data_IF_821873094138
#
_entry.id   IF_821873094138
#
_cell.length_a   1.000
_cell.length_b   1.000
_cell.length_c   1.000
_cell.angle_alpha   90.00
_cell.angle_beta   90.00
_cell.angle_gamma   90.00
#
_symmetry.space_group_name_H-M   'P 1'
#
loop_
_entity.id
_entity.type
_entity.pdbx_description
1 polymer ?
#
# COMPACT_ATOMS: atom_id res chain seq x y z
N UNK A 1 -12.16 -4.06 13.65
CA UNK A 1 -11.18 -3.18 13.77
C UNK A 1 -10.23 -3.60 12.14
N UNK A 2 -10.09 -2.84 11.97
CA UNK A 2 -9.33 -2.47 10.73
C UNK A 2 -8.26 -1.60 10.50
N UNK A 3 -7.17 -2.13 11.12
CA UNK A 3 -6.12 -2.01 10.49
C UNK A 3 -5.13 -1.68 9.00
N UNK A 4 -5.14 -1.17 8.46
CA UNK A 4 -4.90 -0.31 6.98
C UNK A 4 -3.31 0.25 7.31
N UNK A 5 -2.41 -0.81 5.85
CA UNK A 5 -0.86 0.20 5.67
C UNK A 5 -1.30 0.29 4.36
N UNK A 6 -1.02 1.85 4.35
CA UNK A 6 -0.20 2.41 3.11
C UNK A 6 0.73 3.26 2.56
N UNK A 7 1.53 2.39 1.14
CA UNK A 7 2.23 2.48 1.28
C UNK A 7 2.66 3.65 0.10
N UNK A 8 3.53 4.97 0.72
CA UNK A 8 3.59 5.82 -0.50
C UNK A 8 2.67 7.00 0.47
N UNK A 9 3.61 8.57 0.06
CA UNK A 9 3.28 9.23 0.80
C UNK A 9 3.39 10.46 0.01
N UNK A 10 3.09 10.35 -1.36
CA UNK A 10 2.91 11.27 -2.48
C UNK A 10 1.53 11.92 -2.48
N UNK A 11 1.22 12.44 -3.70
CA UNK A 11 -0.10 13.18 -3.48
C UNK A 11 -1.38 12.65 -3.58
N UNK A 12 -1.36 11.67 -4.28
CA UNK A 12 -2.93 10.67 -4.41
C UNK A 12 -2.67 10.12 -3.43
N UNK A 13 -1.69 9.38 -2.19
CA UNK A 13 -1.44 8.81 -0.93
C UNK A 13 -2.22 9.88 -0.07
N UNK A 14 -1.63 11.17 0.07
CA UNK A 14 -1.99 12.32 0.98
C UNK A 14 -3.57 12.18 0.48
N UNK A 15 -4.15 12.14 -0.71
CA UNK A 15 -5.82 12.54 -0.30
C UNK A 15 -6.43 10.95 -0.26
N UNK A 16 -5.74 10.06 -0.55
CA UNK A 16 -6.03 8.24 0.20
C UNK A 16 -6.50 8.51 1.76
N UNK A 17 -5.79 8.80 2.09
CA UNK A 17 -5.15 8.86 3.62
C UNK A 17 -6.23 9.79 4.48
N UNK A 18 -6.51 11.15 3.83
CA UNK A 18 -7.46 11.81 4.06
C UNK A 18 -8.57 11.24 3.44
N UNK A 19 -8.83 10.54 2.99
CA UNK A 19 -10.75 10.15 3.20
C UNK A 19 -11.01 8.94 4.13
N UNK A 20 -9.85 7.88 4.32
CA UNK A 20 -9.70 6.94 5.38
C UNK A 20 -9.98 7.70 6.53
N UNK A 21 -9.24 9.02 7.07
CA UNK A 21 -9.00 8.99 8.46
C UNK A 21 -10.28 9.99 8.28
N UNK A 22 -11.82 10.43 7.42
CA UNK A 22 -13.10 10.70 7.45
C UNK A 22 -13.67 9.40 7.64
N UNK A 23 -13.41 8.56 7.87
CA UNK A 23 -13.93 7.04 7.65
C UNK A 23 -13.50 6.39 9.42
N UNK A 24 -13.22 6.80 10.11
CA UNK A 24 -12.72 6.49 11.29
C UNK A 24 -13.45 5.23 11.64
N UNK A 25 -14.45 4.94 11.23
CA UNK A 25 -15.29 3.95 11.73
C UNK A 25 -14.92 2.59 11.33
N UNK A 26 -14.74 2.53 9.97
CA UNK A 26 -13.88 1.66 9.22
C UNK A 26 -12.33 1.70 9.60
N UNK A 27 -11.73 2.75 8.95
CA UNK A 27 -10.25 2.49 9.27
C UNK A 27 -9.75 3.03 10.94
N UNK A 28 -10.19 1.98 11.78
CA UNK A 28 -9.95 2.62 13.05
C UNK A 28 -7.74 2.76 13.30
N UNK A 29 -6.89 2.27 12.25
CA UNK A 29 -5.94 2.68 12.35
C UNK A 29 -5.14 2.69 11.21
N UNK A 30 -4.39 3.11 10.85
CA UNK A 30 -3.53 3.96 9.82
C UNK A 30 -2.29 3.68 9.87
N UNK A 31 -1.29 2.94 9.28
CA UNK A 31 0.18 3.22 9.17
C UNK A 31 0.46 3.63 7.88
N UNK A 32 1.41 5.22 7.47
CA UNK A 32 1.60 5.25 6.65
C UNK A 32 3.14 5.33 6.53
N UNK A 33 3.81 4.38 5.43
CA UNK A 33 5.17 3.79 5.36
C UNK A 33 5.52 4.33 3.92
N UNK A 34 6.69 5.01 3.72
CA UNK A 34 7.31 5.23 2.51
C UNK A 34 9.35 5.53 3.37
N UNK A 35 9.92 5.49 1.94
CA UNK A 35 11.30 5.90 2.23
C UNK A 35 11.72 6.84 2.86
N UNK A 36 10.75 8.07 2.76
CA UNK A 36 11.07 9.32 3.73
C UNK A 36 9.62 9.50 4.56
N UNK A 37 10.26 8.96 6.03
CA UNK A 37 9.29 9.22 6.98
C UNK A 37 9.05 10.31 7.28
N UNK A 38 10.05 11.11 7.10
CA UNK A 38 9.25 12.50 7.88
C UNK A 38 8.19 13.14 6.67
N UNK A 39 8.15 12.91 5.26
CA UNK A 39 6.59 13.30 4.82
C UNK A 39 5.85 12.81 5.21
N UNK A 40 5.44 11.41 5.88
CA UNK A 40 4.64 10.50 6.97
C UNK A 40 4.41 11.25 7.95
N UNK A 41 5.23 11.91 8.80
CA UNK A 41 5.40 12.41 10.05
C UNK A 41 4.93 13.60 9.99
N UNK A 42 4.81 14.68 9.14
CA UNK A 42 3.99 15.56 8.69
C UNK A 42 2.96 15.64 8.20
N UNK A 43 2.43 14.32 7.36
CA UNK A 43 1.13 14.17 6.91
C UNK A 43 0.41 13.70 8.03
N UNK A 44 0.98 12.92 9.38
CA UNK A 44 -0.01 12.24 10.44
C UNK A 44 -0.04 13.70 11.47
N UNK A 45 1.26 14.38 11.49
CA UNK A 45 0.57 15.45 12.06
C UNK A 45 -0.27 17.00 11.77
N UNK A 46 -0.86 16.88 10.71
CA UNK A 46 -1.63 17.47 9.72
C UNK A 46 -2.99 16.92 10.58
N UNK A 47 -3.62 15.62 10.22
CA UNK A 47 -4.11 14.83 10.05
C UNK A 47 -4.81 14.60 11.74
N UNK A 48 -4.00 14.34 12.31
CA UNK A 48 -3.86 12.90 13.87
C UNK A 48 -5.25 14.47 14.27
N UNK A 49 -5.26 15.27 14.75
CA UNK A 49 -6.41 16.45 15.32
C UNK A 49 -7.34 16.23 15.03
N UNK A 50 -8.08 15.80 13.80
CA UNK A 50 -9.09 15.98 12.81
C UNK A 50 -9.47 14.56 12.52
N UNK A 51 -8.95 13.70 13.39
CA UNK A 51 -9.56 11.87 13.30
C UNK A 51 -9.52 11.50 14.77
N UNK A 52 -10.58 10.33 14.74
CA UNK A 52 -10.26 9.31 15.78
C UNK A 52 -9.53 8.37 15.14
N UNK A 53 -8.98 8.35 13.95
CA UNK A 53 -8.29 7.06 13.74
C UNK A 53 -7.03 7.08 13.94
N UNK A 54 -6.15 6.49 14.50
CA UNK A 54 -4.73 6.21 14.71
C UNK A 54 -3.24 6.23 13.52
N UNK A 55 -3.08 7.35 13.57
CA UNK A 55 -2.09 7.07 12.79
C UNK A 55 -0.75 7.08 13.35
N UNK A 56 -0.15 6.00 12.38
CA UNK A 56 1.53 5.83 13.28
C UNK A 56 2.42 5.77 11.58
N UNK A 57 3.46 5.80 11.60
CA UNK A 57 4.43 6.17 10.49
C UNK A 57 5.43 5.61 10.77
N UNK A 58 6.21 4.81 9.54
CA UNK A 58 7.28 4.00 9.46
C UNK A 58 8.02 4.36 8.74
N UNK A 59 9.51 3.97 8.35
CA UNK A 59 10.30 3.93 7.52
C UNK A 59 10.15 2.19 6.53
N UNK A 60 9.91 2.34 5.15
CA UNK A 60 10.15 1.30 4.43
C UNK A 60 10.71 1.03 2.84
N UNK A 61 11.48 0.43 2.37
CA UNK A 61 11.93 0.15 1.06
C UNK A 61 11.22 -0.61 0.51
N UNK A 62 10.30 0.37 -0.51
CA UNK A 62 9.01 -0.91 -1.13
C UNK A 62 10.09 -2.05 -1.93
N UNK A 63 10.65 -1.68 -2.68
CA UNK A 63 11.99 -2.33 -2.75
C UNK A 63 12.21 -3.85 -2.58
N UNK A 64 12.09 -3.94 -1.32
CA UNK A 64 12.92 -4.25 -0.41
C UNK A 64 11.57 -5.50 0.47
N UNK A 65 11.32 -6.93 0.02
CA UNK A 65 10.37 -7.51 0.16
C UNK A 65 10.58 -8.15 1.97
N UNK A 66 11.85 -8.27 2.67
CA UNK A 66 12.10 -8.80 3.59
C UNK A 66 11.49 -7.39 4.19
N UNK A 67 11.80 -6.24 4.20
CA UNK A 67 11.78 -4.98 5.27
C UNK A 67 10.15 -4.87 4.96
N UNK A 68 9.48 -4.98 3.92
CA UNK A 68 7.99 -5.12 3.65
C UNK A 68 7.46 -6.28 5.23
N UNK A 69 7.73 -7.77 4.73
CA UNK A 69 7.35 -9.01 5.19
C UNK A 69 7.43 -8.46 7.22
N UNK A 70 8.52 -7.96 7.40
CA UNK A 70 9.10 -7.68 8.73
C UNK A 70 7.86 -6.72 9.58
N UNK A 71 7.76 -5.90 8.06
CA UNK A 71 6.31 -4.19 8.67
C UNK A 71 5.39 -4.95 8.86
N UNK A 72 5.09 -5.49 8.07
CA UNK A 72 3.27 -5.87 8.23
C UNK A 72 3.48 -7.31 9.25
N UNK A 73 3.99 -8.36 9.73
CA UNK A 73 4.08 -9.21 11.03
C UNK A 73 4.81 -8.48 12.26
N UNK A 74 4.88 -7.32 11.79
CA UNK A 74 5.39 -6.08 13.53
C UNK A 74 3.77 -5.55 13.47
N UNK A 75 3.56 -5.12 12.46
CA UNK A 75 1.77 -3.79 12.00
C UNK A 75 0.42 -4.56 12.33
N UNK A 76 0.34 -5.89 11.83
CA UNK A 76 -0.61 -7.16 11.27
C UNK A 76 -1.55 -6.42 10.87
N UNK A 77 -1.59 -5.66 9.46
CA UNK A 77 -2.30 -5.24 8.96
C UNK A 77 -3.77 -6.12 8.03
N UNK A 78 -4.95 -5.43 8.15
CA UNK A 78 -5.63 -6.45 7.21
C UNK A 78 -5.98 -5.91 6.05
N UNK A 79 -5.31 -4.86 5.48
CA UNK A 79 -5.30 -4.92 4.06
C UNK A 79 -3.75 -3.48 4.21
N UNK A 80 -3.39 -3.71 2.38
CA UNK A 80 -2.48 -2.84 2.07
C UNK A 80 -2.38 -2.06 1.18
N UNK A 81 -2.66 -0.44 1.40
CA UNK A 81 -2.78 -0.16 0.46
C UNK A 81 -1.84 0.53 -0.66
N UNK A 82 -1.20 0.46 -1.61
CA UNK A 82 -0.45 0.89 -2.20
C UNK A 82 -0.80 1.77 -3.52
N UNK A 83 -0.11 2.90 -2.84
CA UNK A 83 -0.14 4.37 -3.49
C UNK A 83 1.37 4.91 -3.92
N UNK A 84 2.03 4.06 -4.38
CA UNK A 84 3.69 4.31 -4.32
C UNK A 84 3.66 4.23 -6.01
N UNK A 85 5.10 3.99 -6.46
CA UNK A 85 5.45 3.87 -7.88
C UNK A 85 4.68 2.51 -8.39
N UNK A 86 4.09 2.63 -9.65
CA UNK A 86 3.94 1.18 -10.32
C UNK A 86 4.86 0.44 -10.85
N UNK A 87 5.92 0.61 -10.95
CA UNK A 87 7.20 -0.39 -10.52
C UNK A 87 7.67 -1.25 -9.05
N UNK A 88 6.94 -1.07 -8.08
CA UNK A 88 7.09 -1.39 -6.63
C UNK A 88 5.93 -2.65 -6.85
N UNK A 89 4.76 -2.56 -7.31
CA UNK A 89 3.91 -3.25 -7.27
C UNK A 89 4.11 -4.71 -6.86
N UNK A 90 4.88 -5.07 -7.72
CA UNK A 90 5.55 -6.53 -7.56
C UNK A 90 6.30 -7.10 -6.08
N UNK A 91 6.92 -6.55 -5.93
CA UNK A 91 7.53 -6.85 -4.78
C UNK A 91 6.34 -6.43 -3.04
N UNK A 92 5.33 -5.67 -3.40
CA UNK A 92 4.58 -5.65 -2.63
C UNK A 92 3.57 -6.68 -2.33
N UNK A 93 3.41 -6.83 -3.41
CA UNK A 93 2.74 -8.00 -3.51
C UNK A 93 2.86 -9.18 -3.14
N UNK A 94 4.30 -9.58 -3.14
CA UNK A 94 4.95 -10.60 -3.14
C UNK A 94 5.19 -10.26 -1.49
N UNK A 95 4.83 -9.28 -0.73
CA UNK A 95 5.38 -9.17 0.93
C UNK A 95 3.99 -9.30 1.38
N UNK A 96 2.67 -9.38 0.85
CA UNK A 96 1.32 -9.66 1.23
C UNK A 96 0.85 -10.52 1.06
N UNK A 97 1.60 -11.33 -0.02
CA UNK A 97 1.35 -12.89 -0.31
C UNK A 97 2.03 -13.65 0.86
N UNK A 98 2.98 -13.64 1.27
CA UNK A 98 4.06 -13.84 2.70
C UNK A 98 3.26 -13.97 3.88
N UNK A 99 2.61 -12.77 3.83
CA UNK A 99 1.94 -12.76 5.21
C UNK A 99 0.44 -12.69 5.44
N UNK A 100 0.13 -13.02 4.04
CA UNK A 100 -1.63 -13.29 4.11
C UNK A 100 -2.37 -11.98 4.29
N UNK A 101 -1.98 -10.92 3.91
CA UNK A 101 -2.33 -9.72 3.67
C UNK A 101 -3.35 -9.38 2.79
N UNK A 102 -4.45 -8.66 2.75
CA UNK A 102 -4.95 -8.06 1.30
C UNK A 102 -4.13 -6.92 1.31
N UNK A 103 -4.02 -6.88 -0.38
CA UNK A 103 -4.08 -5.99 -1.56
C UNK A 103 -5.10 -4.88 -2.08
N UNK A 104 -4.60 -3.98 -2.35
CA UNK A 104 -4.84 -3.13 -3.06
C UNK A 104 -3.77 -2.31 -3.56
N UNK A 105 -4.17 -1.78 -4.98
CA UNK A 105 -3.15 -0.48 -5.57
C UNK A 105 -4.37 0.21 -6.64
N UNK A 106 -4.03 1.19 -7.12
CA UNK A 106 -4.40 2.55 -8.10
C UNK A 106 -3.98 2.19 -9.58
N UNK A 107 -3.03 1.27 -9.99
CA UNK A 107 -2.54 1.21 -11.36
C UNK A 107 -2.00 -0.14 -11.32
N UNK A 108 -2.10 -0.44 -12.73
CA UNK A 108 -1.35 -1.67 -13.35
C UNK A 108 0.19 -1.41 -12.78
N UNK A 109 0.88 -1.93 -13.00
CA UNK A 109 2.04 -2.78 -13.06
C UNK A 109 3.12 -2.11 -14.17
N UNK A 110 3.27 -1.43 -14.05
CA UNK A 110 4.65 -0.73 -15.07
C UNK A 110 6.30 -0.86 -14.76
N UNK A 111 7.28 -1.63 -15.62
CA UNK A 111 8.45 -1.89 -15.08
C UNK A 111 9.21 -0.59 -15.22
N UNK A 112 9.73 -0.26 -14.39
CA UNK A 112 11.13 1.22 -14.57
C UNK A 112 11.58 1.28 -15.97
N UNK A 113 11.74 -0.26 -16.61
CA UNK A 113 12.60 -0.19 -17.92
C UNK A 113 10.93 -0.91 -18.72
N UNK A 114 10.52 -0.31 -19.58
CA UNK A 114 9.41 -0.66 -20.48
C UNK A 114 9.80 -1.79 -21.82
N UNK A 115 11.01 -1.88 -22.04
CA UNK A 115 11.79 -2.60 -22.98
C UNK A 115 11.22 -3.98 -23.13
N UNK A 116 11.14 -4.61 -21.72
CA UNK A 116 10.61 -6.27 -21.38
C UNK A 116 9.24 -6.72 -22.06
N UNK A 117 8.69 -7.39 -22.74
CA UNK A 117 7.35 -7.39 -23.03
C UNK A 117 6.54 -8.57 -21.64
N UNK A 118 7.73 -9.62 -21.10
CA UNK A 118 7.22 -10.41 -20.38
C UNK A 118 6.44 -9.55 -18.74
N UNK A 119 6.34 -8.37 -18.52
CA UNK A 119 6.14 -7.44 -16.98
C UNK A 119 5.02 -8.40 -17.04
N UNK A 120 4.15 -8.24 -17.98
CA UNK A 120 2.57 -7.86 -17.91
C UNK A 120 2.19 -9.48 -17.33
N UNK A 121 2.74 -10.29 -18.33
CA UNK A 121 2.54 -11.80 -17.77
C UNK A 121 2.88 -12.36 -16.58
N UNK A 122 3.76 -11.49 -15.95
CA UNK A 122 4.39 -11.56 -14.37
C UNK A 122 3.33 -11.12 -13.64
N UNK A 123 2.56 -9.74 -13.75
CA UNK A 123 2.14 -9.12 -12.87
C UNK A 123 0.46 -9.98 -13.02
N UNK A 124 -0.15 -10.08 -14.52
CA UNK A 124 -0.78 -11.33 -14.21
C UNK A 124 -1.50 -12.58 -13.46
N UNK A 125 0.06 -13.00 -13.49
CA UNK A 125 0.43 -14.13 -12.75
C UNK A 125 -0.03 -13.57 -11.25
N UNK A 126 0.43 -12.87 -10.79
CA UNK A 126 1.02 -12.45 -9.81
C UNK A 126 -0.72 -11.84 -9.28
N UNK A 127 -1.67 -11.59 -9.74
CA UNK A 127 -2.83 -11.02 -9.67
C UNK A 127 -3.64 -12.29 -9.34
N UNK A 128 -3.40 -13.52 -10.39
CA UNK A 128 -3.94 -14.75 -9.87
C UNK A 128 -3.56 -15.59 -8.63
N UNK A 129 -2.60 -15.42 -8.42
CA UNK A 129 -1.74 -16.25 -7.38
C UNK A 129 -2.06 -15.88 -6.09
N UNK A 130 -2.52 -14.31 -5.95
CA UNK A 130 -2.43 -13.70 -4.88
C UNK A 130 -4.48 -14.09 -4.52
N UNK A 131 -4.83 -13.91 -5.79
CA UNK A 131 -6.38 -13.60 -5.75
C UNK A 131 -6.89 -12.02 -5.27
N UNK A 132 -5.87 -11.20 -5.73
CA UNK A 132 -5.80 -9.98 -5.29
C UNK A 132 -6.62 -8.69 -6.33
N UNK A 133 -7.25 -8.03 -6.07
CA UNK A 133 -8.25 -7.18 -6.81
C UNK A 133 -7.13 -5.96 -7.09
N UNK A 134 -7.36 -5.36 -8.53
CA UNK A 134 -6.85 -4.16 -8.75
C UNK A 134 -7.89 -2.97 -8.87
N UNK A 135 -7.17 -2.08 -9.81
CA UNK A 135 -7.91 -0.87 -10.08
C UNK A 135 -8.87 -1.32 -11.43
N UNK A 136 -7.79 -2.52 -12.21
CA UNK A 136 -8.44 -2.40 -13.36
C UNK A 136 -9.36 -3.91 -13.70
N UNK A 137 -9.08 -4.71 -12.74
CA UNK A 137 -10.01 -5.82 -12.57
C UNK A 137 -11.80 -5.23 -12.20
N UNK A 138 -11.55 -3.87 -11.85
CA UNK A 138 -13.42 -3.69 -11.38
C UNK A 138 -14.13 -3.16 -13.29
N UNK A 139 -13.04 -3.39 -14.15
CA UNK A 139 -13.54 -2.79 -15.45
C UNK A 139 -13.65 -3.91 -16.07
N UNK A 140 -13.63 -5.12 -15.89
CA UNK A 140 -14.03 -6.37 -16.35
C UNK A 140 -15.26 -6.88 -16.02
N UNK A 141 -15.65 -6.40 -14.69
CA UNK A 141 -17.09 -6.87 -14.56
C UNK A 141 -18.18 -5.85 -15.19
#
# INVERSE_FOLDING_TARGET
MSRLMIIGCGGVASVAIHKCCQNSDVFTEIMIASRTVSKCDALKEKLQGTTKTKITTAKVDADNVDELVALMESYKPDAVLNVALPYQDLTIMDACLACGVNYMDTANYEPEDTDDPEWRAIYEKRCKDCLLYTSDAADEA
#
